data_IF_874463370239
#
_entry.id   IF_874463370239
#
_cell.length_a   1.000
_cell.length_b   1.000
_cell.length_c   1.000
_cell.angle_alpha   90.00
_cell.angle_beta   90.00
_cell.angle_gamma   90.00
#
_symmetry.space_group_name_H-M   'P 1'
#
loop_
_entity.id
_entity.type
_entity.pdbx_description
1 polymer ?
2 polymer ?
3 non-polymer ?
4 non-polymer ?
5 water ?
#
# COMPACT_ATOMS: atom_id res chain seq x y z
N UNK A 1 2.41 -9.29 -14.69
CA UNK A 1 2.29 -8.05 -13.89
C UNK A 1 0.85 -7.52 -13.89
N UNK A 2 0.35 -7.19 -12.71
CA UNK A 2 -1.02 -6.69 -12.59
C UNK A 2 -1.13 -5.67 -11.45
N UNK A 3 -0.95 -4.37 -11.75
CA UNK A 3 -1.03 -3.30 -10.75
C UNK A 3 -2.37 -3.27 -10.01
N UNK B 1 -7.92 -7.47 0.02
CA UNK B 1 -7.17 -8.54 0.73
C UNK B 1 -7.95 -9.84 0.68
N UNK B 2 -7.33 -10.87 0.12
CA UNK B 2 -7.97 -12.18 0.03
C UNK B 2 -7.46 -13.00 1.21
N UNK B 3 -8.36 -13.73 1.85
CA UNK B 3 -7.97 -14.56 2.99
C UNK B 3 -7.56 -13.76 4.20
N UNK B 4 -8.15 -12.58 4.36
CA UNK B 4 -7.80 -11.76 5.51
C UNK B 4 -8.82 -11.89 6.62
N UNK B 5 -8.60 -11.11 7.67
CA UNK B 5 -9.49 -11.06 8.82
C UNK B 5 -9.79 -9.58 9.02
N UNK B 6 -10.91 -9.27 9.65
CA UNK B 6 -11.26 -7.88 9.88
C UNK B 6 -10.31 -7.27 10.89
N UNK B 7 -9.72 -6.13 10.56
CA UNK B 7 -8.80 -5.46 11.46
C UNK B 7 -9.55 -4.75 12.57
N UNK B 8 -8.90 -4.60 13.72
CA UNK B 8 -9.48 -3.89 14.83
C UNK B 8 -9.44 -2.42 14.44
N UNK B 9 -10.44 -1.68 14.88
CA UNK B 9 -10.59 -0.26 14.58
C UNK B 9 -9.36 0.64 14.75
N UNK B 10 -8.52 0.34 15.73
CA UNK B 10 -7.34 1.16 15.99
C UNK B 10 -6.00 0.46 15.79
N UNK B 11 -5.98 -0.60 15.00
CA UNK B 11 -4.74 -1.34 14.79
C UNK B 11 -3.77 -0.72 13.79
N UNK B 12 -4.31 -0.13 12.72
CA UNK B 12 -3.45 0.45 11.68
C UNK B 12 -3.82 1.91 11.38
N UNK B 13 -3.57 2.80 12.35
CA UNK B 13 -3.89 4.22 12.19
C UNK B 13 -3.21 5.02 11.07
N UNK B 14 -2.20 4.46 10.42
CA UNK B 14 -1.55 5.18 9.33
C UNK B 14 -2.17 4.82 7.97
N UNK B 15 -3.04 3.82 7.96
CA UNK B 15 -3.69 3.40 6.73
C UNK B 15 -4.69 4.45 6.28
N UNK B 16 -4.68 4.77 4.99
CA UNK B 16 -5.65 5.73 4.47
C UNK B 16 -6.35 5.13 3.26
N UNK B 17 -7.50 5.71 2.93
CA UNK B 17 -8.27 5.29 1.77
C UNK B 17 -8.16 6.42 0.75
N UNK B 18 -7.63 6.10 -0.44
CA UNK B 18 -7.51 7.09 -1.50
C UNK B 18 -8.74 6.88 -2.37
N UNK B 19 -9.52 7.94 -2.55
CA UNK B 19 -10.76 7.86 -3.30
C UNK B 19 -10.82 8.88 -4.43
N UNK B 20 -11.62 8.59 -5.45
CA UNK B 20 -11.77 9.50 -6.56
C UNK B 20 -13.24 9.87 -6.72
N UNK B 21 -13.50 11.06 -7.23
CA UNK B 21 -14.88 11.50 -7.39
C UNK B 21 -15.51 10.79 -8.58
N UNK B 22 -16.65 10.14 -8.32
CA UNK B 22 -17.39 9.41 -9.33
C UNK B 22 -18.84 9.90 -9.30
N UNK B 23 -19.18 10.77 -10.24
CA UNK B 23 -20.53 11.29 -10.28
C UNK B 23 -20.81 12.24 -9.14
N UNK B 24 -21.75 11.88 -8.27
CA UNK B 24 -22.09 12.70 -7.12
C UNK B 24 -21.54 12.11 -5.83
N UNK B 25 -20.68 11.11 -5.95
CA UNK B 25 -20.10 10.46 -4.77
C UNK B 25 -18.61 10.19 -4.94
N UNK B 26 -18.05 9.47 -3.99
CA UNK B 26 -16.64 9.11 -4.01
C UNK B 26 -16.48 7.61 -4.00
N UNK B 27 -15.42 7.12 -4.65
CA UNK B 27 -15.16 5.69 -4.72
C UNK B 27 -13.74 5.37 -4.28
N UNK B 28 -13.61 4.36 -3.44
CA UNK B 28 -12.31 3.92 -2.97
C UNK B 28 -11.58 3.28 -4.15
N UNK B 29 -10.33 3.64 -4.35
CA UNK B 29 -9.56 3.05 -5.44
C UNK B 29 -8.25 2.43 -4.96
N UNK B 30 -7.64 3.02 -3.94
CA UNK B 30 -6.36 2.55 -3.45
C UNK B 30 -6.16 2.83 -1.97
N UNK B 31 -5.10 2.25 -1.42
CA UNK B 31 -4.74 2.49 -0.04
C UNK B 31 -3.57 3.45 -0.08
N UNK B 32 -3.03 3.74 1.10
CA UNK B 32 -1.89 4.64 1.21
C UNK B 32 -1.48 4.67 2.66
N UNK B 33 -0.36 5.32 2.94
CA UNK B 33 0.16 5.45 4.30
C UNK B 33 0.39 6.91 4.62
N UNK B 34 -0.17 7.38 5.73
CA UNK B 34 0.05 8.76 6.15
C UNK B 34 1.47 8.80 6.70
N UNK B 35 2.34 9.62 6.12
CA UNK B 35 3.71 9.71 6.62
C UNK B 35 4.06 11.05 7.27
N UNK B 36 3.24 12.06 6.99
CA UNK B 36 3.37 13.38 7.59
C UNK B 36 1.93 13.83 7.74
N UNK B 37 1.67 14.83 8.60
CA UNK B 37 0.31 15.28 8.77
C UNK B 37 -0.30 15.77 7.46
N UNK B 38 0.55 16.13 6.50
CA UNK B 38 0.07 16.59 5.21
C UNK B 38 0.67 15.86 4.01
N UNK B 39 1.17 14.64 4.25
CA UNK B 39 1.73 13.83 3.19
C UNK B 39 1.33 12.36 3.29
N UNK B 40 0.94 11.80 2.16
CA UNK B 40 0.55 10.41 2.06
C UNK B 40 1.44 9.70 1.03
N UNK B 41 1.87 8.49 1.37
CA UNK B 41 2.69 7.67 0.49
C UNK B 41 1.78 6.61 -0.12
N UNK B 42 1.79 6.51 -1.44
CA UNK B 42 0.96 5.54 -2.13
C UNK B 42 1.73 5.03 -3.36
N UNK B 43 1.06 4.26 -4.20
CA UNK B 43 1.70 3.73 -5.40
C UNK B 43 1.50 4.70 -6.55
N UNK B 44 2.50 4.81 -7.42
CA UNK B 44 2.40 5.68 -8.58
C UNK B 44 1.27 5.25 -9.51
N UNK B 45 1.06 3.94 -9.67
CA UNK B 45 0.01 3.52 -10.60
C UNK B 45 -1.38 3.90 -10.12
N UNK B 46 -1.51 4.23 -8.84
CA UNK B 46 -2.80 4.64 -8.28
C UNK B 46 -3.22 6.01 -8.77
N UNK B 47 -2.24 6.83 -9.14
CA UNK B 47 -2.55 8.18 -9.59
C UNK B 47 -2.22 8.45 -11.05
N UNK B 48 -2.21 7.41 -11.87
CA UNK B 48 -1.95 7.58 -13.30
C UNK B 48 -3.12 8.31 -13.96
N UNK B 49 -4.33 8.02 -13.48
CA UNK B 49 -5.54 8.63 -14.04
C UNK B 49 -5.69 10.10 -13.61
N UNK B 50 -6.18 10.92 -14.54
CA UNK B 50 -6.39 12.35 -14.32
C UNK B 50 -7.68 12.57 -13.53
N UNK B 51 -7.80 11.91 -12.38
CA UNK B 51 -9.00 12.01 -11.56
C UNK B 51 -8.88 13.00 -10.41
N UNK B 52 -10.01 13.27 -9.76
CA UNK B 52 -10.04 14.14 -8.60
C UNK B 52 -9.92 13.20 -7.40
N UNK B 53 -8.85 13.34 -6.63
CA UNK B 53 -8.62 12.49 -5.49
C UNK B 53 -8.80 13.14 -4.14
N UNK B 54 -9.19 12.35 -3.16
CA UNK B 54 -9.30 12.82 -1.80
C UNK B 54 -8.75 11.69 -0.94
N UNK B 55 -8.28 12.05 0.24
CA UNK B 55 -7.73 11.08 1.18
C UNK B 55 -8.62 11.04 2.41
N UNK B 56 -8.90 9.84 2.89
CA UNK B 56 -9.70 9.69 4.10
C UNK B 56 -8.83 8.98 5.14
N UNK B 57 -8.62 9.65 6.27
CA UNK B 57 -7.84 9.07 7.36
C UNK B 57 -8.84 8.72 8.46
N UNK B 58 -8.46 7.81 9.35
CA UNK B 58 -9.34 7.40 10.42
C UNK B 58 -10.54 6.64 9.90
N UNK B 59 -10.38 5.98 8.76
CA UNK B 59 -11.45 5.21 8.14
C UNK B 59 -11.41 3.75 8.57
N UNK B 60 -12.59 3.13 8.67
CA UNK B 60 -12.68 1.73 9.03
C UNK B 60 -13.70 1.01 8.13
N UNK B 61 -14.93 1.52 8.10
CA UNK B 61 -15.98 0.93 7.27
C UNK B 61 -16.29 1.91 6.14
N UNK B 62 -15.97 1.55 4.90
CA UNK B 62 -16.22 2.45 3.78
C UNK B 62 -17.68 2.84 3.55
N UNK B 63 -18.61 2.06 4.07
CA UNK B 63 -20.03 2.33 3.83
C UNK B 63 -20.83 2.88 5.02
N UNK B 64 -20.19 3.07 6.16
CA UNK B 64 -20.89 3.56 7.34
C UNK B 64 -20.09 4.60 8.11
N UNK B 65 -20.75 5.56 8.73
CA UNK B 65 -20.06 6.58 9.50
C UNK B 65 -19.42 5.95 10.75
N UNK B 66 -18.11 6.12 10.89
CA UNK B 66 -17.39 5.56 12.04
C UNK B 66 -17.18 6.61 13.13
N UNK B 67 -17.44 7.88 12.79
CA UNK B 67 -17.27 8.95 13.75
C UNK B 67 -15.82 9.28 14.02
N UNK B 68 -14.93 8.82 13.15
CA UNK B 68 -13.49 9.06 13.32
C UNK B 68 -12.80 9.54 12.04
N UNK B 69 -13.55 9.64 10.95
CA UNK B 69 -12.98 10.06 9.67
C UNK B 69 -12.67 11.53 9.50
N UNK B 70 -11.64 11.78 8.70
CA UNK B 70 -11.23 13.13 8.33
C UNK B 70 -11.04 13.05 6.83
N UNK B 71 -11.66 13.97 6.10
CA UNK B 71 -11.57 13.99 4.64
C UNK B 71 -10.75 15.19 4.18
N UNK B 72 -9.79 14.95 3.31
CA UNK B 72 -8.95 16.02 2.82
C UNK B 72 -8.60 15.85 1.36
N UNK B 73 -8.60 16.95 0.61
CA UNK B 73 -8.27 16.88 -0.80
C UNK B 73 -6.78 16.73 -1.03
N UNK B 74 -6.43 16.24 -2.21
CA UNK B 74 -5.03 16.08 -2.60
C UNK B 74 -4.65 17.33 -3.36
N UNK B 75 -3.69 18.08 -2.82
CA UNK B 75 -3.23 19.33 -3.41
C UNK B 75 -2.14 19.19 -4.46
N UNK B 76 -1.24 18.23 -4.27
CA UNK B 76 -0.16 18.01 -5.21
C UNK B 76 0.22 16.54 -5.24
N UNK B 77 0.55 16.04 -6.42
CA UNK B 77 0.95 14.65 -6.59
C UNK B 77 2.35 14.60 -7.17
N UNK B 78 3.26 13.95 -6.46
CA UNK B 78 4.63 13.81 -6.92
C UNK B 78 4.94 12.34 -7.13
N UNK B 79 4.95 11.94 -8.39
CA UNK B 79 5.23 10.55 -8.74
C UNK B 79 6.74 10.42 -8.92
N UNK B 80 7.28 9.25 -8.63
CA UNK B 80 8.71 9.07 -8.80
C UNK B 80 9.02 9.32 -10.28
N UNK B 81 10.03 10.17 -10.55
CA UNK B 81 10.44 10.52 -11.93
C UNK B 81 10.75 9.35 -12.86
N UNK B 82 11.13 8.20 -12.29
CA UNK B 82 11.46 7.05 -13.12
C UNK B 82 10.29 6.10 -13.35
N UNK B 83 9.14 6.40 -12.76
CA UNK B 83 7.96 5.56 -12.93
C UNK B 83 7.52 5.51 -14.39
N UNK B 84 7.21 4.31 -14.86
CA UNK B 84 6.75 4.10 -16.23
C UNK B 84 5.47 3.28 -16.12
N UNK B 85 4.34 3.90 -16.42
CA UNK B 85 3.05 3.23 -16.34
C UNK B 85 2.96 1.96 -17.19
N UNK B 86 3.77 1.89 -18.25
CA UNK B 86 3.77 0.74 -19.14
C UNK B 86 4.70 -0.37 -18.65
N UNK B 87 5.40 -0.15 -17.54
CA UNK B 87 6.34 -1.12 -17.03
C UNK B 87 6.38 -1.15 -15.50
N UNK B 88 5.34 -1.68 -14.87
CA UNK B 88 5.30 -1.74 -13.41
C UNK B 88 6.43 -2.63 -12.86
N UNK B 89 6.82 -3.63 -13.64
CA UNK B 89 7.88 -4.56 -13.24
C UNK B 89 9.24 -3.87 -13.13
N UNK B 90 9.36 -2.68 -13.71
CA UNK B 90 10.62 -1.94 -13.64
C UNK B 90 10.78 -1.30 -12.27
N UNK B 91 9.68 -1.20 -11.54
CA UNK B 91 9.72 -0.61 -10.21
C UNK B 91 9.33 0.86 -10.17
N UNK B 92 9.83 1.56 -9.15
CA UNK B 92 9.55 2.98 -8.96
C UNK B 92 8.07 3.26 -8.78
N UNK B 93 7.31 2.24 -8.36
CA UNK B 93 5.87 2.40 -8.16
C UNK B 93 5.61 3.04 -6.81
N UNK B 94 5.85 4.35 -6.75
CA UNK B 94 5.67 5.10 -5.53
C UNK B 94 5.37 6.55 -5.88
N UNK B 95 4.50 7.17 -5.07
CA UNK B 95 4.11 8.55 -5.26
C UNK B 95 3.80 9.16 -3.91
N UNK B 96 4.01 10.48 -3.80
CA UNK B 96 3.71 11.19 -2.57
C UNK B 96 2.61 12.20 -2.86
N UNK B 97 1.63 12.25 -1.96
CA UNK B 97 0.51 13.17 -2.12
C UNK B 97 0.54 14.22 -1.03
N UNK B 98 0.60 15.49 -1.42
CA UNK B 98 0.57 16.54 -0.43
C UNK B 98 -0.89 16.90 -0.25
N UNK B 99 -1.35 16.83 1.00
CA UNK B 99 -2.74 17.11 1.33
C UNK B 99 -3.02 18.60 1.43
N UNK B 100 -4.23 19.00 1.05
CA UNK B 100 -4.63 20.41 1.08
C UNK B 100 -4.55 20.99 2.49
N UNK B 101 -4.80 20.15 3.49
CA UNK B 101 -4.74 20.57 4.88
C UNK B 101 -4.05 19.48 5.68
N UNK B 102 -3.48 19.85 6.84
CA UNK B 102 -2.82 18.88 7.69
C UNK B 102 -3.87 18.22 8.56
N UNK B 103 -3.90 16.89 8.56
CA UNK B 103 -4.88 16.18 9.36
C UNK B 103 -4.49 16.19 10.84
N UNK B 104 -5.47 15.90 11.68
CA UNK B 104 -5.27 15.88 13.13
C UNK B 104 -4.95 14.46 13.60
N UNK B 105 -3.88 14.31 14.35
CA UNK B 105 -3.46 13.01 14.85
C UNK B 105 -4.20 12.63 16.13
N UNK B 106 -4.57 11.35 16.24
CA UNK B 106 -5.25 10.80 17.40
C UNK B 106 -5.12 9.27 17.36
N UNK B 107 -5.91 8.57 18.18
CA UNK B 107 -5.84 7.11 18.21
C UNK B 107 -6.11 6.43 16.87
N UNK B 108 -6.84 7.12 15.98
CA UNK B 108 -7.19 6.55 14.68
C UNK B 108 -6.42 7.13 13.51
N UNK B 109 -5.60 8.14 13.78
CA UNK B 109 -4.83 8.80 12.74
C UNK B 109 -3.42 9.03 13.26
N UNK B 110 -2.48 8.24 12.76
CA UNK B 110 -1.09 8.34 13.18
C UNK B 110 -0.16 8.22 11.97
N UNK B 111 1.06 8.72 12.11
CA UNK B 111 2.01 8.65 11.04
C UNK B 111 2.60 7.23 10.98
N UNK B 112 2.83 6.74 9.77
CA UNK B 112 3.42 5.43 9.62
C UNK B 112 4.91 5.51 9.83
N UNK B 113 5.46 4.52 10.52
CA UNK B 113 6.89 4.47 10.79
C UNK B 113 7.56 3.85 9.57
N UNK B 114 8.55 4.53 9.01
CA UNK B 114 9.25 3.98 7.85
C UNK B 114 10.57 3.37 8.29
N UNK B 115 11.03 2.32 7.58
CA UNK B 115 12.28 1.65 7.93
C UNK B 115 13.50 2.49 7.60
N UNK B 116 14.63 2.13 8.19
CA UNK B 116 15.88 2.83 7.92
C UNK B 116 16.26 2.51 6.48
N UNK B 117 16.85 3.49 5.79
CA UNK B 117 17.25 3.30 4.40
C UNK B 117 18.11 2.05 4.20
N UNK B 118 17.82 1.31 3.15
CA UNK B 118 18.60 0.12 2.83
C UNK B 118 18.21 -1.16 3.56
N UNK B 119 17.32 -1.06 4.55
CA UNK B 119 16.92 -2.23 5.33
C UNK B 119 16.26 -3.31 4.48
N UNK B 120 16.75 -4.54 4.61
CA UNK B 120 16.21 -5.68 3.90
C UNK B 120 15.77 -6.70 4.94
N UNK B 121 14.55 -7.21 4.80
CA UNK B 121 14.01 -8.18 5.73
C UNK B 121 14.48 -9.60 5.44
N UNK B 122 14.75 -10.36 6.50
CA UNK B 122 15.17 -11.73 6.34
C UNK B 122 13.99 -12.50 5.77
N UNK B 123 14.27 -13.60 5.09
CA UNK B 123 13.21 -14.40 4.50
C UNK B 123 12.22 -14.83 5.59
N UNK B 124 10.95 -14.90 5.22
CA UNK B 124 9.88 -15.29 6.12
C UNK B 124 9.66 -14.37 7.33
N UNK B 125 9.91 -13.08 7.16
CA UNK B 125 9.71 -12.12 8.24
C UNK B 125 8.21 -11.84 8.40
N UNK B 126 7.74 -11.69 9.64
CA UNK B 126 6.33 -11.42 9.92
C UNK B 126 5.83 -10.05 9.47
N UNK B 127 4.81 -10.06 8.62
CA UNK B 127 4.22 -8.81 8.12
C UNK B 127 2.73 -8.99 7.92
N UNK B 128 2.03 -7.87 7.88
CA UNK B 128 0.60 -7.85 7.63
C UNK B 128 0.33 -6.87 6.51
N UNK B 129 -0.51 -7.28 5.57
CA UNK B 129 -0.94 -6.36 4.53
C UNK B 129 -2.32 -5.91 5.00
N UNK B 130 -2.66 -4.65 4.78
CA UNK B 130 -3.97 -4.15 5.17
C UNK B 130 -4.60 -3.39 4.01
N UNK B 131 -5.92 -3.40 3.95
CA UNK B 131 -6.60 -2.68 2.89
C UNK B 131 -8.06 -3.05 2.73
N UNK B 132 -8.74 -2.30 1.86
CA UNK B 132 -10.15 -2.52 1.56
C UNK B 132 -10.30 -3.17 0.19
N UNK B 133 -9.19 -3.69 -0.35
CA UNK B 133 -9.22 -4.31 -1.66
C UNK B 133 -10.13 -5.53 -1.79
N UNK B 134 -10.26 -6.03 -3.01
CA UNK B 134 -11.11 -7.20 -3.27
C UNK B 134 -10.80 -8.34 -2.31
N UNK B 135 -11.86 -9.01 -1.85
CA UNK B 135 -11.70 -10.12 -0.92
C UNK B 135 -11.57 -11.47 -1.64
N UNK B 136 -11.66 -11.41 -2.97
CA UNK B 136 -11.51 -12.59 -3.82
C UNK B 136 -11.11 -12.09 -5.19
N UNK B 137 -10.37 -12.90 -5.94
CA UNK B 137 -9.98 -12.53 -7.29
C UNK B 137 -11.26 -12.23 -8.05
N UNK B 138 -11.28 -11.08 -8.73
CA UNK B 138 -12.46 -10.66 -9.50
C UNK B 138 -13.70 -10.53 -8.63
N UNK B 139 -13.47 -10.25 -7.34
CA UNK B 139 -14.57 -10.09 -6.40
C UNK B 139 -14.91 -8.62 -6.19
N UNK B 140 -15.22 -8.27 -4.95
CA UNK B 140 -15.58 -6.89 -4.64
C UNK B 140 -14.81 -6.37 -3.43
N UNK B 141 -14.76 -5.05 -3.31
CA UNK B 141 -14.06 -4.41 -2.21
C UNK B 141 -14.64 -4.84 -0.86
N UNK B 142 -13.81 -4.80 0.16
CA UNK B 142 -14.27 -5.12 1.50
C UNK B 142 -14.93 -3.85 2.04
N UNK B 143 -15.87 -4.01 2.94
CA UNK B 143 -16.53 -2.86 3.53
C UNK B 143 -15.68 -2.35 4.69
N UNK B 144 -15.14 -3.29 5.46
CA UNK B 144 -14.31 -2.96 6.61
C UNK B 144 -12.85 -3.30 6.33
N UNK B 145 -11.94 -2.53 6.90
CA UNK B 145 -10.51 -2.75 6.70
C UNK B 145 -10.11 -4.18 7.04
N UNK B 146 -9.38 -4.81 6.13
CA UNK B 146 -8.92 -6.18 6.32
C UNK B 146 -7.41 -6.24 6.51
N UNK B 147 -6.97 -7.32 7.14
CA UNK B 147 -5.54 -7.55 7.35
C UNK B 147 -5.27 -9.03 7.07
N UNK B 148 -4.09 -9.31 6.55
CA UNK B 148 -3.71 -10.69 6.28
C UNK B 148 -2.24 -10.86 6.60
N UNK B 149 -1.92 -11.95 7.27
CA UNK B 149 -0.56 -12.26 7.65
C UNK B 149 0.17 -12.77 6.40
N UNK B 150 1.16 -12.00 5.94
CA UNK B 150 1.94 -12.35 4.76
C UNK B 150 3.44 -12.31 5.02
N UNK B 151 4.04 -13.45 5.35
CA UNK B 151 5.48 -13.47 5.62
C UNK B 151 6.25 -13.12 4.34
N UNK B 152 7.37 -12.44 4.48
CA UNK B 152 8.15 -12.07 3.30
C UNK B 152 8.80 -13.26 2.63
N UNK B 153 9.09 -13.08 1.34
CA UNK B 153 9.77 -14.08 0.52
C UNK B 153 10.96 -13.27 0.00
N UNK B 154 12.17 -13.60 0.44
CA UNK B 154 13.32 -12.81 0.00
C UNK B 154 13.57 -12.81 -1.49
N UNK B 155 14.37 -11.84 -1.95
CA UNK B 155 14.70 -11.68 -3.36
C UNK B 155 15.17 -12.95 -4.05
N UNK B 156 16.11 -13.65 -3.44
CA UNK B 156 16.65 -14.88 -4.01
C UNK B 156 15.54 -15.86 -4.41
N UNK B 157 14.59 -16.06 -3.51
CA UNK B 157 13.48 -16.96 -3.76
C UNK B 157 12.44 -16.35 -4.69
N UNK B 158 12.03 -15.12 -4.38
CA UNK B 158 11.02 -14.44 -5.18
C UNK B 158 11.40 -14.27 -6.66
N UNK B 159 12.69 -14.08 -6.91
CA UNK B 159 13.17 -13.89 -8.28
C UNK B 159 13.51 -15.20 -8.99
N UNK B 160 13.25 -16.32 -8.33
CA UNK B 160 13.53 -17.61 -8.93
C UNK B 160 12.49 -17.91 -10.01
N UNK B 161 12.82 -18.83 -10.92
CA UNK B 161 11.92 -19.19 -12.01
C UNK B 161 10.53 -19.64 -11.57
N UNK B 162 10.46 -20.37 -10.46
CA UNK B 162 9.18 -20.86 -9.96
C UNK B 162 8.27 -19.75 -9.44
N UNK B 163 8.87 -18.63 -9.05
CA UNK B 163 8.11 -17.51 -8.54
C UNK B 163 7.88 -16.41 -9.57
N UNK B 164 8.48 -15.25 -9.34
CA UNK B 164 8.31 -14.13 -10.25
C UNK B 164 9.41 -13.96 -11.30
N UNK B 165 10.50 -14.70 -11.14
CA UNK B 165 11.59 -14.58 -12.09
C UNK B 165 12.14 -13.17 -12.14
N UNK B 166 12.56 -12.73 -13.32
CA UNK B 166 13.13 -11.40 -13.51
C UNK B 166 12.12 -10.27 -13.31
N UNK B 167 10.84 -10.62 -13.19
CA UNK B 167 9.79 -9.63 -12.99
C UNK B 167 10.02 -8.83 -11.70
N UNK B 168 10.48 -9.52 -10.66
CA UNK B 168 10.73 -8.85 -9.38
C UNK B 168 12.14 -8.27 -9.35
N UNK B 169 12.26 -7.09 -8.76
CA UNK B 169 13.53 -6.40 -8.65
C UNK B 169 13.91 -6.31 -7.17
N UNK B 170 15.17 -5.96 -6.90
CA UNK B 170 15.62 -5.84 -5.53
C UNK B 170 15.03 -4.59 -4.86
N UNK B 171 14.38 -3.76 -5.66
CA UNK B 171 13.76 -2.54 -5.16
C UNK B 171 12.33 -2.86 -4.71
N UNK B 172 12.04 -4.15 -4.61
CA UNK B 172 10.72 -4.62 -4.21
C UNK B 172 10.79 -5.60 -3.07
N UNK B 173 9.66 -5.76 -2.38
CA UNK B 173 9.53 -6.73 -1.29
C UNK B 173 8.39 -7.66 -1.71
N UNK B 174 8.59 -8.96 -1.55
CA UNK B 174 7.55 -9.92 -1.86
C UNK B 174 7.05 -10.49 -0.55
N UNK B 175 5.76 -10.76 -0.47
CA UNK B 175 5.21 -11.32 0.75
C UNK B 175 4.00 -12.19 0.44
N UNK B 176 3.90 -13.31 1.17
CA UNK B 176 2.79 -14.22 0.98
C UNK B 176 3.06 -15.32 -0.03
N UNK B 177 2.16 -15.47 -0.99
CA UNK B 177 2.32 -16.48 -2.02
C UNK B 177 1.89 -17.89 -1.62
N UNK B 178 1.10 -18.01 -0.56
CA UNK B 178 0.66 -19.34 -0.12
C UNK B 178 -0.59 -19.85 -0.83
N UNK B 179 -1.12 -19.05 -1.75
CA UNK B 179 -2.30 -19.46 -2.50
C UNK B 179 -3.62 -19.21 -1.82
N UNK B 180 -3.60 -18.72 -0.59
CA UNK B 180 -4.83 -18.46 0.15
C UNK B 180 -4.96 -16.98 0.53
N UNK B 181 -3.86 -16.40 1.00
CA UNK B 181 -3.84 -15.00 1.42
C UNK B 181 -3.03 -14.12 0.47
N UNK B 182 -3.52 -12.91 0.23
CA UNK B 182 -2.83 -12.01 -0.68
C UNK B 182 -3.49 -10.64 -0.77
N UNK B 183 -2.78 -9.71 -1.39
CA UNK B 183 -3.37 -8.41 -1.63
C UNK B 183 -4.20 -8.61 -2.89
N UNK B 184 -5.05 -7.64 -3.22
CA UNK B 184 -5.87 -7.75 -4.43
C UNK B 184 -6.24 -6.33 -4.86
N UNK B 185 -6.87 -6.18 -6.02
CA UNK B 185 -7.22 -4.85 -6.51
C UNK B 185 -7.90 -4.02 -5.43
N UNK B 186 -7.44 -2.78 -5.26
CA UNK B 186 -8.01 -1.92 -4.25
C UNK B 186 -7.08 -1.80 -3.05
N UNK B 187 -6.13 -2.73 -2.93
CA UNK B 187 -5.15 -2.68 -1.85
C UNK B 187 -3.92 -1.88 -2.29
N UNK B 188 -3.77 -1.75 -3.60
CA UNK B 188 -2.66 -1.01 -4.24
C UNK B 188 -2.35 0.29 -3.51
N UNK B 189 -1.07 0.57 -3.33
CA UNK B 189 -0.67 1.80 -2.67
C UNK B 189 -0.66 1.73 -1.17
N UNK B 190 -1.32 0.71 -0.61
CA UNK B 190 -1.37 0.54 0.83
C UNK B 190 -0.10 -0.01 1.43
N UNK B 191 -0.07 -0.13 2.75
CA UNK B 191 1.08 -0.63 3.48
C UNK B 191 1.25 -2.13 3.67
N UNK B 192 2.51 -2.51 3.88
CA UNK B 192 2.88 -3.86 4.26
C UNK B 192 3.59 -3.48 5.56
N UNK B 193 2.99 -3.87 6.68
CA UNK B 193 3.53 -3.57 8.01
C UNK B 193 4.34 -4.77 8.49
N UNK B 194 5.61 -4.55 8.82
CA UNK B 194 6.44 -5.64 9.28
C UNK B 194 7.01 -5.34 10.64
N UNK B 195 6.97 -6.34 11.52
CA UNK B 195 7.47 -6.21 12.88
C UNK B 195 8.99 -6.33 12.92
N UNK B 196 9.64 -5.24 13.32
CA UNK B 196 11.09 -5.20 13.41
C UNK B 196 11.51 -4.52 14.72
N UNK B 197 12.25 -5.26 15.56
CA UNK B 197 12.71 -4.72 16.84
C UNK B 197 11.53 -4.27 17.69
N UNK B 198 10.48 -5.10 17.69
CA UNK B 198 9.30 -4.82 18.48
C UNK B 198 8.38 -3.73 17.98
N UNK B 199 8.74 -3.11 16.85
CA UNK B 199 7.95 -2.03 16.29
C UNK B 199 7.52 -2.31 14.86
N UNK B 200 6.26 -2.06 14.54
CA UNK B 200 5.80 -2.28 13.18
C UNK B 200 6.18 -1.06 12.34
N UNK B 201 6.73 -1.33 11.16
CA UNK B 201 7.12 -0.27 10.24
C UNK B 201 6.60 -0.63 8.86
N UNK B 202 6.35 0.39 8.04
CA UNK B 202 5.82 0.16 6.70
C UNK B 202 6.98 -0.08 5.73
N UNK B 203 7.20 -1.36 5.42
CA UNK B 203 8.28 -1.75 4.53
C UNK B 203 7.88 -1.83 3.08
N UNK B 204 6.58 -1.88 2.80
CA UNK B 204 6.15 -1.97 1.42
C UNK B 204 4.94 -1.14 1.07
N UNK B 205 4.83 -0.82 -0.21
CA UNK B 205 3.71 -0.09 -0.78
C UNK B 205 3.18 -1.10 -1.80
N UNK B 206 1.97 -1.59 -1.59
CA UNK B 206 1.39 -2.59 -2.48
C UNK B 206 1.45 -2.17 -3.94
N UNK B 207 2.11 -2.98 -4.77
CA UNK B 207 2.29 -2.66 -6.18
C UNK B 207 1.57 -3.56 -7.17
N UNK B 208 1.80 -4.87 -7.13
CA UNK B 208 1.12 -5.76 -8.07
C UNK B 208 1.00 -7.20 -7.65
N UNK B 209 0.13 -7.93 -8.35
CA UNK B 209 -0.10 -9.34 -8.15
C UNK B 209 -0.11 -9.98 -9.53
N UNK B 210 -0.29 -11.29 -9.58
CA UNK B 210 -0.32 -12.02 -10.83
C UNK B 210 -1.52 -11.68 -11.70
N UNK B 211 -1.34 -11.69 -13.00
CA UNK B 211 -2.44 -11.42 -13.93
C UNK B 211 -3.40 -12.61 -13.89
N UNK B 212 -2.91 -13.73 -13.37
CA UNK B 212 -3.71 -14.94 -13.28
C UNK B 212 -4.66 -14.89 -12.09
N UNK B 213 -4.33 -14.05 -11.12
CA UNK B 213 -5.18 -13.95 -9.94
C UNK B 213 -4.46 -13.35 -8.76
N UNK B 214 -5.22 -13.00 -7.74
CA UNK B 214 -4.66 -12.41 -6.54
C UNK B 214 -3.90 -13.41 -5.66
N UNK B 215 -4.61 -14.42 -5.16
CA UNK B 215 -3.99 -15.43 -4.33
C UNK B 215 -3.55 -16.61 -5.19
N UNK B 216 -2.34 -16.53 -5.73
CA UNK B 216 -1.79 -17.59 -6.58
C UNK B 216 -0.53 -18.14 -5.92
N UNK B 217 -0.46 -19.46 -5.79
CA UNK B 217 0.69 -20.10 -5.18
C UNK B 217 1.97 -19.75 -5.91
N UNK B 218 2.98 -19.33 -5.13
CA UNK B 218 4.28 -18.95 -5.65
C UNK B 218 4.28 -17.65 -6.46
N UNK B 219 3.23 -16.86 -6.25
CA UNK B 219 3.12 -15.55 -6.88
C UNK B 219 2.77 -14.60 -5.74
N UNK B 220 3.70 -14.42 -4.80
CA UNK B 220 3.44 -13.54 -3.66
C UNK B 220 3.12 -12.12 -4.09
N UNK B 221 2.41 -11.40 -3.23
CA UNK B 221 2.06 -10.02 -3.52
C UNK B 221 3.39 -9.25 -3.58
N UNK B 222 3.51 -8.33 -4.53
CA UNK B 222 4.74 -7.56 -4.68
C UNK B 222 4.52 -6.12 -4.26
N UNK B 223 5.46 -5.61 -3.48
CA UNK B 223 5.42 -4.27 -2.95
C UNK B 223 6.67 -3.48 -3.29
N UNK B 224 6.52 -2.17 -3.39
CA UNK B 224 7.66 -1.31 -3.63
C UNK B 224 8.38 -1.32 -2.27
N UNK B 225 9.69 -1.53 -2.28
CA UNK B 225 10.46 -1.54 -1.03
C UNK B 225 10.70 -0.12 -0.56
N UNK B 226 9.98 0.28 0.49
CA UNK B 226 10.09 1.62 1.03
C UNK B 226 11.51 2.03 1.40
N UNK B 227 12.27 1.10 1.98
CA UNK B 227 13.63 1.42 2.40
C UNK B 227 14.57 1.80 1.27
N UNK B 228 14.15 1.56 0.03
CA UNK B 228 14.97 1.91 -1.12
C UNK B 228 14.68 3.34 -1.57
N UNK B 229 13.67 3.96 -0.97
CA UNK B 229 13.26 5.31 -1.36
C UNK B 229 13.27 6.38 -0.26
N UNK B 230 13.93 6.10 0.85
CA UNK B 230 13.98 7.05 1.94
C UNK B 230 14.52 8.42 1.53
N UNK B 231 15.63 8.44 0.80
CA UNK B 231 16.21 9.71 0.37
C UNK B 231 15.26 10.45 -0.56
N UNK B 232 14.66 9.73 -1.50
CA UNK B 232 13.72 10.34 -2.42
C UNK B 232 12.55 10.97 -1.66
N UNK B 233 11.97 10.19 -0.75
CA UNK B 233 10.86 10.66 0.06
C UNK B 233 11.23 11.94 0.82
N UNK B 234 12.37 11.93 1.49
CA UNK B 234 12.82 13.10 2.25
C UNK B 234 13.07 14.29 1.34
N UNK B 235 13.63 14.03 0.16
CA UNK B 235 13.92 15.09 -0.80
C UNK B 235 12.63 15.78 -1.25
N UNK B 236 11.61 14.97 -1.55
CA UNK B 236 10.34 15.52 -2.00
C UNK B 236 9.67 16.37 -0.93
N UNK B 237 9.59 15.85 0.28
CA UNK B 237 8.96 16.59 1.37
C UNK B 237 9.70 17.88 1.69
N UNK B 238 11.02 17.84 1.67
CA UNK B 238 11.83 19.02 1.97
C UNK B 238 11.71 20.10 0.89
N UNK B 239 11.43 19.67 -0.34
CA UNK B 239 11.31 20.61 -1.47
C UNK B 239 9.89 21.08 -1.76
N UNK B 240 8.90 20.49 -1.06
CA UNK B 240 7.52 20.90 -1.28
C UNK B 240 6.85 21.30 0.03
#
# INVERSE_FOLDING_TARGET
VEPX
VVGGTEAQRNSWPSQISLQYRSGSSWAHTCGGTLIRQNWVMTAAHCVDRELTFRVVVGEHNLNQNNGTEQYVGVQKIVVHPYWNTDDVAAGYDIALLRLAQSVTLNSYVQLGVLPRAGTILANNSPCYITGWGLTRTNGQLAQTLQQAYLPTVDYAICSSSSYWGSTVKNSMVCAGGDGVRSGCQGDSGGPLHCLVNGQYAVHGVTSFVSRLGCNVTRKPTVFTRVSAYISWINNVIASN
#
